data_IF_930799708997
#
_entry.id   IF_930799708997
#
_cell.length_a   1.000
_cell.length_b   1.000
_cell.length_c   1.000
_cell.angle_alpha   90.00
_cell.angle_beta   90.00
_cell.angle_gamma   90.00
#
_symmetry.space_group_name_H-M   'P 1'
#
loop_
_entity.id
_entity.type
_entity.pdbx_description
1 polymer ?
#
# COMPACT_ATOMS: atom_id res chain seq x y z
N UNK A 1 -4.34 12.52 -3.00
CA UNK A 1 -3.65 11.43 -3.67
C UNK A 1 -2.44 10.66 -3.00
N UNK A 2 -3.51 9.75 -2.14
CA UNK A 2 -2.17 8.50 -1.43
C UNK A 2 -1.08 7.32 -2.13
N UNK A 3 -0.28 7.94 -2.53
CA UNK A 3 0.71 6.67 -3.19
C UNK A 3 1.01 5.77 -1.54
N UNK A 4 0.76 4.71 -1.67
CA UNK A 4 1.08 3.79 -0.63
C UNK A 4 1.94 2.95 -1.92
N UNK A 5 3.51 2.48 -1.10
CA UNK A 5 4.37 1.89 -1.52
C UNK A 5 4.41 0.54 -0.60
N UNK A 6 3.92 -1.08 -0.87
CA UNK A 6 4.55 -1.59 0.19
C UNK A 6 5.64 -2.78 -0.89
N UNK A 7 6.78 -2.71 -0.16
CA UNK A 7 7.81 -3.25 -1.06
C UNK A 7 7.93 -5.09 -1.31
N UNK A 8 9.10 -4.96 -1.89
CA UNK A 8 10.31 -4.90 -2.25
C UNK A 8 11.19 -5.24 -3.83
N UNK A 9 12.11 -4.58 -4.32
CA UNK A 9 12.43 -4.97 -5.29
C UNK A 9 13.36 -5.99 -5.57
N UNK A 10 13.42 -6.88 -6.71
CA UNK A 10 14.39 -7.53 -7.38
C UNK A 10 15.01 -6.90 -8.44
N UNK A 11 16.26 -7.27 -8.64
CA UNK A 11 17.21 -6.63 -9.91
C UNK A 11 17.34 -8.17 -10.47
N UNK A 12 17.47 -8.35 -11.25
CA UNK A 12 17.91 -9.71 -12.71
C UNK A 12 19.11 -9.31 -13.27
N UNK A 13 19.97 -10.43 -13.01
CA UNK A 13 21.10 -10.05 -13.86
C UNK A 13 20.51 -11.04 -14.90
N UNK A 14 21.32 -9.69 -16.28
CA UNK A 14 20.57 -10.97 -17.44
C UNK A 14 22.50 -10.56 -18.10
N UNK A 15 22.80 -11.74 -18.84
CA UNK A 15 23.42 -12.23 -19.75
C UNK A 15 23.55 -11.67 -21.11
N UNK A 16 24.53 -11.05 -22.12
CA UNK A 16 24.48 -11.10 -23.20
C UNK A 16 23.88 -12.02 -23.80
N UNK A 17 23.27 -11.41 -25.19
CA UNK A 17 23.47 -12.55 -26.31
C UNK A 17 22.34 -11.77 -27.03
N UNK A 18 23.93 -11.34 -28.24
CA UNK A 18 23.67 -10.62 -30.29
C UNK A 18 21.88 -10.50 -30.66
N UNK A 19 22.13 -9.58 -31.30
CA UNK A 19 21.32 -8.49 -32.06
C UNK A 19 21.43 -9.30 -33.40
N UNK A 20 19.94 -10.01 -34.18
CA UNK A 20 19.59 -10.02 -35.49
C UNK A 20 18.40 -9.09 -35.92
N UNK A 21 18.64 -8.63 -36.76
CA UNK A 21 17.76 -7.64 -37.51
C UNK A 21 16.88 -8.71 -38.34
N UNK A 22 15.36 -8.48 -38.79
CA UNK A 22 14.30 -9.18 -39.18
C UNK A 22 13.23 -7.99 -39.57
N UNK A 23 13.36 -7.66 -40.80
CA UNK A 23 12.26 -7.01 -41.74
C UNK A 23 11.05 -7.69 -42.12
N UNK A 24 10.13 -7.34 -41.77
CA UNK A 24 8.53 -7.65 -42.77
C UNK A 24 7.87 -6.12 -42.51
N UNK A 25 7.18 -5.39 -43.84
CA UNK A 25 6.65 -6.20 -44.47
C UNK A 25 5.22 -5.80 -44.24
N UNK A 26 4.51 -4.86 -44.68
CA UNK A 26 2.82 -4.86 -44.64
C UNK A 26 2.16 -5.40 -45.38
N UNK A 27 0.96 -6.07 -45.02
CA UNK A 27 0.04 -6.61 -45.56
C UNK A 27 -1.53 -5.93 -44.96
N UNK A 28 -2.23 -5.31 -46.11
CA UNK A 28 -3.72 -5.09 -45.69
C UNK A 28 -4.31 -5.97 -45.85
N UNK A 29 -5.43 -6.71 -45.15
CA UNK A 29 -6.65 -6.98 -45.27
C UNK A 29 -8.07 -6.36 -43.98
N UNK A 30 -8.60 -6.16 -44.60
CA UNK A 30 -10.52 -6.25 -43.76
C UNK A 30 -11.07 -7.22 -43.36
N UNK A 31 -11.94 -6.46 -42.19
CA UNK A 31 -13.10 -7.39 -42.39
C UNK A 31 -14.04 -6.44 -41.26
N UNK A 32 -15.33 -6.26 -41.24
CA UNK A 32 -16.12 -5.52 -40.41
C UNK A 32 -15.92 -5.96 -38.48
N UNK A 33 -15.90 -4.64 -38.37
CA UNK A 33 -16.49 -4.55 -37.14
C UNK A 33 -17.31 -3.50 -36.50
N UNK A 34 -18.84 -4.24 -35.50
CA UNK A 34 -19.63 -3.79 -35.21
C UNK A 34 -19.20 -2.15 -34.87
N UNK A 35 -20.49 -1.37 -34.69
CA UNK A 35 -20.89 -0.13 -34.61
C UNK A 35 -20.66 0.03 -32.92
N UNK A 36 -19.78 0.66 -32.39
CA UNK A 36 -19.02 0.81 -30.93
C UNK A 36 -19.91 1.92 -30.81
N UNK A 37 -20.69 2.27 -30.13
CA UNK A 37 -21.54 3.26 -29.11
C UNK A 37 -20.62 4.31 -28.55
N UNK A 38 -20.78 5.62 -28.75
CA UNK A 38 -19.80 6.99 -28.46
C UNK A 38 -19.79 6.53 -26.65
N UNK A 39 -18.12 7.18 -26.10
CA UNK A 39 -18.36 7.47 -24.62
C UNK A 39 -18.89 8.90 -24.39
N UNK A 40 -20.28 8.31 -24.10
CA UNK A 40 -20.65 9.55 -23.17
C UNK A 40 -20.62 9.74 -21.89
N UNK A 41 -20.09 10.87 -20.90
CA UNK A 41 -20.43 10.57 -19.53
C UNK A 41 -19.50 9.51 -18.21
N UNK A 42 -18.31 9.61 -18.18
CA UNK A 42 -17.27 9.74 -17.46
C UNK A 42 -17.14 10.63 -16.37
N UNK A 43 -17.44 10.14 -14.86
CA UNK A 43 -17.50 11.38 -13.96
C UNK A 43 -16.36 12.22 -14.11
N UNK A 44 -17.04 13.52 -14.41
CA UNK A 44 -15.27 14.52 -14.03
C UNK A 44 -14.56 14.73 -12.45
N UNK A 45 -13.76 13.79 -12.37
CA UNK A 45 -12.77 13.84 -11.29
C UNK A 45 -12.15 15.32 -11.47
N UNK A 46 -12.12 16.21 -10.67
CA UNK A 46 -11.76 17.74 -10.24
C UNK A 46 -10.02 17.58 -10.73
N UNK A 47 -9.67 18.24 -12.12
CA UNK A 47 -8.16 18.41 -11.71
C UNK A 47 -7.97 19.08 -10.49
N UNK A 48 -7.11 18.95 -9.60
CA UNK A 48 -5.84 19.71 -9.15
C UNK A 48 -4.48 20.04 -9.85
N UNK A 49 -5.15 21.58 -9.88
CA UNK A 49 -4.10 22.56 -10.62
C UNK A 49 -2.42 22.32 -9.68
N UNK A 50 -1.32 22.93 -10.67
CA UNK A 50 -0.01 22.70 -9.71
C UNK A 50 0.29 21.44 -9.19
N UNK A 51 1.06 20.58 -9.69
CA UNK A 51 1.37 19.22 -9.21
C UNK A 51 2.77 19.46 -8.77
N UNK A 52 2.67 19.90 -7.44
CA UNK A 52 3.75 19.28 -6.42
C UNK A 52 3.83 17.51 -6.62
N UNK A 53 5.21 16.95 -6.63
CA UNK A 53 5.09 15.54 -6.35
C UNK A 53 4.28 14.93 -4.98
N UNK A 54 3.69 13.98 -4.84
CA UNK A 54 3.59 13.12 -4.15
C UNK A 54 4.56 13.22 -2.75
N UNK A 55 4.47 13.25 -1.45
CA UNK A 55 5.30 13.31 -0.84
C UNK A 55 5.94 12.25 -0.63
N UNK A 56 5.95 11.14 -1.25
CA UNK A 56 6.90 9.66 -1.25
C UNK A 56 7.80 9.90 -2.53
N UNK A 57 7.52 10.34 -3.87
CA UNK A 57 8.08 10.61 -4.69
C UNK A 57 8.85 11.83 -4.36
N UNK A 58 8.90 13.26 -3.33
CA UNK A 58 9.36 13.94 -2.83
C UNK A 58 10.32 13.40 -2.10
N UNK A 59 10.40 12.60 -1.15
CA UNK A 59 11.15 11.82 -0.52
C UNK A 59 11.96 11.02 -1.02
N UNK A 60 12.12 10.64 -2.62
CA UNK A 60 13.12 9.88 -3.30
C UNK A 60 14.40 10.57 -3.14
N UNK A 61 15.71 9.97 -2.66
CA UNK A 61 16.46 10.58 -3.01
C UNK A 61 16.92 10.80 -4.04
N UNK A 62 18.05 11.26 -4.42
CA UNK A 62 18.53 11.85 -6.04
C UNK A 62 19.53 10.86 -6.03
N UNK A 63 20.24 10.31 -5.36
CA UNK A 63 21.66 9.89 -5.02
C UNK A 63 21.47 8.73 -4.66
N UNK A 64 20.60 7.92 -4.40
CA UNK A 64 20.04 6.84 -3.97
C UNK A 64 20.78 5.38 -4.57
N UNK A 65 21.15 5.56 -5.53
CA UNK A 65 21.63 4.22 -6.40
C UNK A 65 23.12 4.01 -6.16
N UNK A 66 23.98 5.27 -5.82
CA UNK A 66 25.64 5.59 -5.66
C UNK A 66 25.90 5.72 -4.18
N UNK A 67 24.44 5.72 -3.10
CA UNK A 67 24.85 5.43 -1.50
C UNK A 67 24.23 3.88 -1.55
N UNK A 68 23.82 3.44 -1.99
CA UNK A 68 23.70 1.78 -2.04
C UNK A 68 24.46 0.91 -2.55
N UNK A 69 25.46 1.53 -3.56
CA UNK A 69 26.44 0.69 -3.90
C UNK A 69 27.70 1.34 -2.76
N UNK A 70 27.92 2.16 -2.44
CA UNK A 70 28.82 2.63 -1.41
C UNK A 70 28.45 1.45 -0.11
N UNK A 71 27.47 1.29 0.16
CA UNK A 71 26.80 0.72 1.26
C UNK A 71 26.97 -0.63 1.70
N UNK A 72 26.98 -1.28 0.20
CA UNK A 72 27.27 -2.50 0.03
C UNK A 72 29.16 -2.71 -0.71
N UNK A 73 29.68 -1.99 -0.69
CA UNK A 73 30.87 -2.09 -0.79
C UNK A 73 31.35 -1.54 0.37
N UNK A 74 31.12 -1.17 1.40
CA UNK A 74 31.78 -1.12 2.45
C UNK A 74 31.51 -2.02 3.65
N UNK A 75 30.80 -3.20 2.78
CA UNK A 75 30.38 -4.37 3.55
C UNK A 75 29.40 -4.05 5.02
N UNK A 76 28.72 -3.22 4.64
CA UNK A 76 27.22 -2.68 5.24
C UNK A 76 27.76 -1.67 6.88
N UNK A 77 28.65 -0.64 6.62
CA UNK A 77 29.41 0.04 8.03
C UNK A 77 29.47 1.11 7.53
N UNK A 78 29.17 1.87 6.09
CA UNK A 78 29.23 3.09 5.83
C UNK A 78 27.74 3.48 5.91
N UNK A 79 27.16 4.75 6.38
CA UNK A 79 26.08 5.91 6.66
C UNK A 79 26.04 6.32 5.83
N UNK A 80 24.75 5.58 4.92
CA UNK A 80 24.36 6.39 3.72
C UNK A 80 24.15 8.04 3.82
N UNK A 81 24.16 9.07 3.12
CA UNK A 81 24.38 10.78 2.83
C UNK A 81 23.66 10.71 1.93
N UNK A 82 22.37 10.75 2.37
CA UNK A 82 21.05 10.85 1.01
C UNK A 82 20.52 12.46 0.65
N UNK A 83 20.90 12.93 -0.41
CA UNK A 83 20.49 13.86 -1.00
C UNK A 83 19.02 14.24 -1.93
N UNK A 84 18.06 14.97 -1.29
CA UNK A 84 17.08 15.31 -1.73
C UNK A 84 16.47 16.79 -2.71
N UNK A 85 16.16 16.66 -3.48
CA UNK A 85 15.75 18.08 -4.33
C UNK A 85 15.24 18.91 -3.50
N UNK A 86 14.27 18.86 -2.78
CA UNK A 86 12.92 19.91 -2.02
C UNK A 86 13.61 19.98 -0.78
N UNK A 87 14.06 21.06 -0.01
CA UNK A 87 14.74 21.66 1.27
C UNK A 87 12.99 21.71 2.16
N UNK A 88 12.01 22.26 1.28
CA UNK A 88 10.92 22.82 2.01
C UNK A 88 9.99 21.39 2.63
N UNK A 89 10.32 20.72 2.66
CA UNK A 89 9.65 19.54 2.69
C UNK A 89 9.82 19.38 5.05
N UNK A 90 10.44 20.50 5.60
CA UNK A 90 10.07 19.91 6.74
C UNK A 90 8.85 19.79 7.77
N UNK A 91 8.45 20.73 7.48
CA UNK A 91 6.79 20.58 8.55
C UNK A 91 6.02 19.57 7.74
N UNK A 92 6.50 19.13 6.74
CA UNK A 92 5.67 17.42 6.78
C UNK A 92 6.54 16.52 6.91
N UNK A 93 7.66 16.07 6.81
CA UNK A 93 8.30 15.59 7.65
C UNK A 93 8.55 15.38 9.34
N UNK A 94 7.87 16.49 10.12
CA UNK A 94 8.07 16.61 11.60
C UNK A 94 6.67 16.13 11.91
N UNK A 95 5.11 16.02 11.22
CA UNK A 95 4.38 14.68 11.60
C UNK A 95 4.86 13.45 11.53
N UNK A 96 5.66 12.76 10.60
CA UNK A 96 6.72 11.85 10.88
C UNK A 96 7.71 11.46 11.74
N UNK A 97 8.30 12.19 12.19
CA UNK A 97 9.71 12.32 13.18
C UNK A 97 9.43 11.33 14.25
N UNK A 98 8.33 11.21 14.77
CA UNK A 98 8.21 10.33 15.91
C UNK A 98 7.77 8.63 15.93
N UNK A 99 7.94 8.24 16.41
CA UNK A 99 7.92 6.42 16.35
C UNK A 99 6.98 6.26 17.12
N UNK A 100 5.66 6.01 17.43
CA UNK A 100 5.28 4.80 18.15
C UNK A 100 5.67 3.26 19.24
N UNK A 101 5.77 3.15 20.20
CA UNK A 101 6.04 1.57 20.98
C UNK A 101 4.40 1.21 21.36
N UNK A 102 4.00 1.57 20.88
CA UNK A 102 2.03 1.60 21.50
C UNK A 102 1.96 -0.05 21.63
N UNK A 103 2.61 -0.26 19.87
CA UNK A 103 2.35 -2.55 19.84
C UNK A 103 3.33 -2.57 19.51
N UNK A 104 4.83 -2.76 20.32
CA UNK A 104 5.83 -3.32 20.64
C UNK A 104 5.53 -4.83 20.85
N UNK A 105 4.38 -5.22 21.78
CA UNK A 105 4.03 -6.07 22.15
C UNK A 105 3.53 -7.38 21.12
N UNK A 106 2.39 -6.42 20.20
CA UNK A 106 1.63 -7.34 19.48
C UNK A 106 2.68 -7.34 18.33
N UNK A 107 4.11 -6.46 18.25
CA UNK A 107 5.14 -6.86 17.10
C UNK A 107 5.82 -7.99 17.58
N UNK A 108 5.71 -8.04 19.05
CA UNK A 108 6.54 -9.51 19.48
C UNK A 108 5.85 -10.90 19.05
N UNK A 109 4.99 -10.90 19.11
CA UNK A 109 3.67 -11.78 19.02
C UNK A 109 3.80 -11.86 17.45
N UNK A 110 3.66 -11.31 16.67
CA UNK A 110 3.52 -11.45 15.08
C UNK A 110 4.91 -11.86 14.24
N UNK A 111 6.22 -11.41 14.86
CA UNK A 111 7.40 -11.41 14.09
C UNK A 111 7.40 -13.18 14.12
N UNK A 112 7.59 -13.60 14.85
CA UNK A 112 7.65 -14.76 14.98
C UNK A 112 7.32 -15.83 13.62
N UNK A 113 6.16 -15.43 12.97
CA UNK A 113 5.54 -15.84 11.54
C UNK A 113 6.13 -15.42 10.42
N UNK A 114 7.42 -14.63 10.33
CA UNK A 114 7.92 -14.26 9.66
C UNK A 114 8.22 -15.02 8.48
N UNK A 115 7.83 -15.18 7.13
CA UNK A 115 8.20 -15.86 6.51
C UNK A 115 7.51 -15.45 4.48
N UNK A 116 8.91 -15.04 4.31
CA UNK A 116 8.63 -14.50 2.94
C UNK A 116 8.34 -15.20 1.61
N UNK A 117 8.64 -17.00 2.03
CA UNK A 117 8.52 -17.95 1.14
C UNK A 117 6.88 -18.04 0.57
N UNK A 118 6.12 -17.43 2.21
CA UNK A 118 4.54 -18.21 1.71
C UNK A 118 4.04 -17.49 0.34
N UNK A 119 4.72 -16.13 -0.75
CA UNK A 119 4.12 -16.01 -2.07
C UNK A 119 3.89 -16.84 -2.60
N UNK A 120 4.50 -17.94 -2.73
CA UNK A 120 4.63 -18.89 -3.94
C UNK A 120 5.38 -18.32 -5.07
N UNK A 121 5.27 -18.91 -6.47
CA UNK A 121 6.42 -18.74 -7.55
C UNK A 121 5.85 -17.15 -7.76
N UNK A 122 6.71 -16.17 -8.82
CA UNK A 122 6.01 -15.16 -9.63
C UNK A 122 5.68 -15.50 -10.65
N UNK A 123 4.84 -14.90 -11.17
CA UNK A 123 3.51 -15.24 -12.18
C UNK A 123 4.28 -14.58 -13.28
N UNK A 124 4.02 -15.21 -14.49
CA UNK A 124 4.35 -14.78 -15.60
C UNK A 124 3.06 -13.74 -15.99
N UNK A 125 3.93 -13.05 -16.84
CA UNK A 125 3.33 -12.09 -17.52
C UNK A 125 1.44 -12.03 -17.58
N UNK A 126 1.27 -13.18 -18.53
CA UNK A 126 0.05 -13.88 -18.81
C UNK A 126 -0.89 -14.21 -18.08
N UNK A 127 -0.54 -14.85 -16.87
CA UNK A 127 -0.99 -14.73 -15.79
C UNK A 127 -1.37 -13.98 -14.51
N UNK A 128 -0.20 -12.83 -14.72
CA UNK A 128 -0.78 -11.85 -13.81
C UNK A 128 -2.11 -11.08 -14.60
N UNK A 129 -2.15 -10.64 -16.06
CA UNK A 129 -3.01 -10.06 -16.87
C UNK A 129 -4.26 -10.78 -16.91
N UNK A 130 -4.50 -12.24 -16.30
CA UNK A 130 -5.36 -13.32 -16.65
C UNK A 130 -6.10 -12.85 -15.27
N UNK A 131 -5.76 -12.68 -14.02
CA UNK A 131 -5.71 -12.62 -12.62
C UNK A 131 -6.28 -11.13 -12.42
N UNK A 132 -5.60 -10.26 -13.47
CA UNK A 132 -6.18 -8.57 -12.80
C UNK A 132 -7.67 -8.60 -13.59
N UNK A 133 -7.63 -9.18 -15.01
CA UNK A 133 -8.83 -8.78 -16.06
C UNK A 133 -9.92 -9.81 -14.98
N UNK A 134 -9.82 -10.67 -14.43
CA UNK A 134 -11.24 -11.50 -13.82
C UNK A 134 -11.48 -10.39 -12.25
N UNK A 135 -10.41 -9.61 -11.53
CA UNK A 135 -10.31 -9.07 -10.43
C UNK A 135 -11.32 -7.85 -10.83
N UNK A 136 -11.09 -7.49 -11.96
CA UNK A 136 -11.45 -6.02 -12.60
C UNK A 136 -13.51 -6.46 -12.84
N UNK A 137 -13.66 -7.80 -13.33
CA UNK A 137 -14.88 -8.13 -14.07
C UNK A 137 -15.63 -8.30 -12.54
N UNK A 138 -14.99 -9.54 -11.86
CA UNK A 138 -15.66 -8.96 -10.55
C UNK A 138 -15.99 -7.86 -9.57
N UNK A 139 -15.49 -6.78 -9.63
CA UNK A 139 -15.55 -5.78 -9.02
C UNK A 139 -16.48 -4.62 -9.92
N UNK A 140 -16.70 -5.12 -10.98
CA UNK A 140 -17.29 -4.35 -11.90
C UNK A 140 -16.22 -3.43 -12.59
N UNK A 141 -15.23 -3.20 -12.18
CA UNK A 141 -14.08 -2.16 -12.71
C UNK A 141 -13.80 -2.17 -14.20
N UNK A 142 -14.15 -2.97 -15.29
CA UNK A 142 -13.26 -3.34 -16.64
C UNK A 142 -13.97 -1.87 -17.47
N UNK A 143 -12.48 -1.30 -17.73
CA UNK A 143 -12.63 -0.17 -18.31
C UNK A 143 -12.33 1.04 -17.78
N UNK A 144 -12.71 1.01 -16.31
CA UNK A 144 -12.34 2.08 -15.54
C UNK A 144 -10.69 2.32 -15.17
N UNK A 145 -10.25 1.30 -14.84
CA UNK A 145 -9.12 1.29 -14.30
C UNK A 145 -8.26 0.56 -15.20
N UNK A 146 -6.99 1.74 -15.98
CA UNK A 146 -5.52 1.32 -16.85
C UNK A 146 -5.05 0.29 -16.05
N UNK A 147 -4.20 -0.86 -16.38
CA UNK A 147 -3.46 -1.23 -16.04
C UNK A 147 -1.81 -1.42 -16.22
N UNK A 148 -1.06 -1.14 -15.69
CA UNK A 148 0.71 -0.82 -16.49
C UNK A 148 1.09 -2.48 -15.28
N UNK A 149 2.34 -3.00 -16.45
CA UNK A 149 3.28 -3.97 -15.22
C UNK A 149 4.48 -3.20 -16.13
N UNK A 150 5.18 -3.08 -14.38
CA UNK A 150 6.53 -2.65 -14.73
C UNK A 150 7.81 -3.44 -13.59
N UNK A 151 8.58 -3.83 -14.21
CA UNK A 151 9.73 -3.92 -13.39
C UNK A 151 10.46 -2.70 -12.64
N UNK A 152 10.20 -1.98 -12.94
CA UNK A 152 10.67 -0.64 -12.28
C UNK A 152 10.02 0.12 -10.61
N UNK A 153 9.08 -0.34 -10.26
CA UNK A 153 8.33 -0.06 -9.30
C UNK A 153 8.75 -0.30 -7.89
N UNK A 154 8.87 0.32 -6.73
CA UNK A 154 9.69 0.21 -5.60
C UNK A 154 8.42 -0.52 -5.17
N UNK A 155 7.25 -0.39 -4.85
CA UNK A 155 6.22 -1.15 -4.30
C UNK A 155 5.65 -2.51 -5.20
N UNK A 156 4.94 -3.28 -4.52
CA UNK A 156 3.89 -4.36 -5.54
C UNK A 156 3.07 -3.75 -6.77
N UNK A 157 2.51 -2.44 -5.87
CA UNK A 157 1.66 -2.15 -6.76
C UNK A 157 1.18 -0.79 -6.17
N UNK A 158 0.84 0.09 -7.55
CA UNK A 158 0.89 1.52 -7.19
C UNK A 158 -0.51 1.88 -7.87
N UNK A 159 -2.19 2.85 -7.21
CA UNK A 159 -2.93 3.60 -7.77
C UNK A 159 -2.51 4.72 -8.21
N UNK A 160 -2.49 5.56 -9.23
CA UNK A 160 -2.53 6.83 -9.55
C UNK A 160 -3.70 7.34 -10.60
N UNK A 161 -3.97 8.65 -10.13
CA UNK A 161 -5.17 9.05 -11.48
C UNK A 161 -4.01 9.87 -12.83
N UNK A 162 -3.59 9.37 -13.33
CA UNK A 162 -3.07 9.95 -14.63
C UNK A 162 -4.37 10.19 -15.68
N UNK A 163 -3.86 12.23 -15.88
CA UNK A 163 -4.99 12.17 -16.82
C UNK A 163 -6.23 12.09 -16.66
N UNK A 164 -6.89 12.10 -15.53
CA UNK A 164 -8.27 11.72 -15.12
C UNK A 164 -8.85 10.06 -15.13
N UNK A 165 -7.47 9.33 -15.65
CA UNK A 165 -7.67 8.00 -15.72
C UNK A 165 -7.17 7.33 -14.69
N UNK A 166 -7.63 6.71 -13.54
CA UNK A 166 -7.26 5.66 -12.36
C UNK A 166 -6.29 5.02 -13.63
N UNK A 167 -5.13 4.67 -12.86
CA UNK A 167 -4.23 3.51 -13.43
C UNK A 167 -3.19 2.73 -12.37
N UNK A 168 -3.47 1.17 -12.42
CA UNK A 168 -2.78 0.38 -11.48
C UNK A 168 -1.72 0.35 -12.22
N UNK A 169 -0.52 0.37 -11.72
CA UNK A 169 0.79 0.34 -11.55
C UNK A 169 1.47 -1.09 -11.46
N UNK A 170 1.45 -2.56 -11.52
CA UNK A 170 1.96 -3.12 -10.94
C UNK A 170 3.37 -3.88 -10.99
N UNK A 171 3.99 -3.99 -10.19
CA UNK A 171 5.82 -4.53 -9.99
C UNK A 171 5.48 -6.20 -10.26
N UNK A 172 6.12 -6.45 -11.41
CA UNK A 172 5.89 -8.15 -12.35
C UNK A 172 6.73 -8.87 -11.25
N UNK A 173 7.66 -8.55 -10.77
CA UNK A 173 8.95 -9.43 -9.38
C UNK A 173 7.85 -9.47 -8.06
N UNK A 174 7.05 -8.50 -7.74
CA UNK A 174 5.88 -9.02 -6.61
C UNK A 174 5.11 -9.44 -6.75
N UNK A 175 4.84 -9.70 -8.07
CA UNK A 175 3.43 -10.86 -8.09
C UNK A 175 3.39 -12.07 -8.30
N UNK A 176 3.40 -12.48 -6.86
CA UNK A 176 3.45 -14.05 -6.41
C UNK A 176 2.26 -14.63 -6.56
N UNK A 177 1.77 -15.78 -6.69
CA UNK A 177 0.88 -16.32 -6.88
C UNK A 177 -0.09 -16.18 -6.09
N UNK A 178 0.69 -16.68 -4.52
CA UNK A 178 -0.22 -16.22 -3.68
C UNK A 178 -0.62 -14.69 -3.17
N UNK A 179 -0.44 -13.95 -3.52
CA UNK A 179 -0.59 -12.63 -2.94
C UNK A 179 -0.72 -11.73 -4.11
N UNK A 180 -0.59 -11.87 -5.50
CA UNK A 180 -1.74 -11.22 -6.20
C UNK A 180 -3.27 -10.90 -5.92
N UNK A 181 -3.85 -11.67 -5.46
CA UNK A 181 -5.34 -11.72 -5.48
C UNK A 181 -5.33 -10.41 -4.35
N UNK A 182 -4.51 -10.74 -3.24
CA UNK A 182 -4.22 -9.80 -1.76
C UNK A 182 -4.26 -8.01 -2.31
N UNK A 183 -3.20 -8.28 -3.40
CA UNK A 183 -2.38 -6.85 -4.09
C UNK A 183 -4.19 -6.04 -4.31
N UNK A 184 -5.03 -6.69 -5.29
CA UNK A 184 -5.65 -6.02 -6.36
C UNK A 184 -7.07 -5.93 -5.18
N UNK A 185 -6.96 -6.61 -3.67
CA UNK A 185 -8.19 -6.33 -3.03
C UNK A 185 -7.39 -4.90 -2.21
N UNK A 186 -6.49 -5.27 -1.82
CA UNK A 186 -5.60 -3.77 -1.31
C UNK A 186 -5.99 -2.53 -2.11
N UNK A 187 -5.30 -2.64 -3.62
CA UNK A 187 -5.26 -1.53 -4.60
C UNK A 187 -6.77 -0.95 -5.09
N UNK A 188 -7.53 -2.20 -5.86
CA UNK A 188 -8.74 -1.74 -6.03
C UNK A 188 -9.76 -2.04 -5.19
N UNK A 189 -9.86 -2.88 -4.56
CA UNK A 189 -10.70 -3.68 -3.68
C UNK A 189 -11.02 -2.42 -2.42
N UNK A 190 -10.18 -1.89 -1.88
CA UNK A 190 -9.91 -1.17 -0.65
C UNK A 190 -9.63 0.85 -1.43
N UNK A 191 -8.62 1.06 -1.93
CA UNK A 191 -8.27 2.11 -1.94
C UNK A 191 -8.91 2.77 -3.16
N UNK A 192 -9.23 2.51 -4.37
CA UNK A 192 -10.02 2.67 -5.59
C UNK A 192 -11.54 2.63 -5.26
N UNK A 193 -11.94 1.84 -4.73
CA UNK A 193 -13.70 1.51 -4.48
C UNK A 193 -13.99 2.68 -3.64
N UNK A 194 -13.10 2.38 -2.20
CA UNK A 194 -13.78 3.66 -1.28
C UNK A 194 -13.26 5.31 -1.65
N UNK A 195 -12.12 5.16 -3.10
CA UNK A 195 -12.10 6.42 -3.76
C UNK A 195 -13.45 7.18 -4.54
N UNK A 196 -13.91 5.78 -5.19
CA UNK A 196 -15.33 6.09 -5.95
C UNK A 196 -16.22 6.50 -5.30
N UNK A 197 -16.50 5.97 -4.29
CA UNK A 197 -17.30 6.13 -3.20
C UNK A 197 -17.71 7.19 -2.64
N UNK A 198 -16.42 7.71 -1.44
CA UNK A 198 -16.02 9.52 -1.37
C UNK A 198 -16.22 10.23 -2.02
N UNK A 199 -16.30 10.56 -3.51
CA UNK A 199 -16.33 11.42 -4.56
C UNK A 199 -17.80 11.46 -4.89
N UNK A 200 -18.73 10.52 -4.04
CA UNK A 200 -20.16 10.82 -3.86
C UNK A 200 -20.60 11.40 -2.52
N UNK A 201 -19.88 11.32 -1.24
CA UNK A 201 -20.48 11.98 -0.78
C UNK A 201 -19.92 13.58 -0.30
N UNK A 202 -21.35 14.14 0.40
CA UNK A 202 -20.98 15.55 1.00
C UNK A 202 -19.92 15.95 1.28
N UNK A 203 -18.96 15.20 2.02
CA UNK A 203 -17.17 15.58 2.63
C UNK A 203 -16.63 15.34 1.42
N UNK A 204 -16.79 14.93 0.05
CA UNK A 204 -15.92 14.58 -0.75
C UNK A 204 -14.78 16.00 -0.87
N UNK A 205 -14.62 17.27 -0.17
CA UNK A 205 -13.95 18.34 0.06
C UNK A 205 -12.97 18.55 1.04
N UNK A 206 -11.81 19.10 0.99
CA UNK A 206 -11.14 19.23 2.14
C UNK A 206 -11.52 20.08 2.89
N UNK A 207 -12.34 20.73 2.44
CA UNK A 207 -13.41 22.33 3.04
C UNK A 207 -14.24 21.52 4.34
N UNK A 208 -15.38 20.92 3.42
CA UNK A 208 -16.25 20.01 4.29
C UNK A 208 -15.87 19.35 5.26
N UNK A 209 -14.78 18.70 5.09
CA UNK A 209 -14.22 17.60 5.61
C UNK A 209 -13.69 18.26 7.46
N UNK A 210 -13.36 19.83 6.92
CA UNK A 210 -13.00 20.67 8.25
C UNK A 210 -13.83 21.00 8.65
N UNK A 211 -15.11 21.61 7.94
CA UNK A 211 -16.53 21.66 8.27
C UNK A 211 -17.10 20.98 9.40
N UNK A 212 -17.21 19.72 8.93
CA UNK A 212 -17.50 18.91 9.52
C UNK A 212 -16.86 17.95 11.38
N UNK A 213 -15.07 18.85 10.79
CA UNK A 213 -14.76 18.18 11.80
C UNK A 213 -14.45 17.04 11.94
N UNK A 214 -14.08 16.23 10.76
CA UNK A 214 -13.41 14.89 10.64
C UNK A 214 -12.14 14.59 11.11
N UNK A 215 -12.28 13.34 11.57
CA UNK A 215 -10.84 13.03 11.77
C UNK A 215 -10.20 12.43 10.53
N UNK A 216 -8.86 12.50 10.95
CA UNK A 216 -8.35 11.38 9.77
C UNK A 216 -7.98 9.80 9.28
N UNK A 217 -8.85 10.18 8.60
CA UNK A 217 -9.06 8.68 7.25
C UNK A 217 -7.88 8.11 7.19
N UNK A 218 -6.71 8.21 7.67
CA UNK A 218 -5.55 7.43 6.75
C UNK A 218 -5.61 5.88 7.98
N UNK A 219 -5.01 6.15 9.14
CA UNK A 219 -5.51 4.66 10.11
C UNK A 219 -6.13 3.94 9.23
N UNK A 220 -7.94 3.97 9.02
CA UNK A 220 -9.03 3.72 8.67
C UNK A 220 -8.63 2.93 7.31
N UNK A 221 -7.79 3.65 6.46
CA UNK A 221 -7.62 3.33 4.57
C UNK A 221 -6.98 2.53 4.60
N UNK A 222 -5.57 2.87 5.90
CA UNK A 222 -4.37 2.09 5.44
C UNK A 222 -4.08 0.26 6.51
N UNK A 223 -5.32 0.48 7.46
CA UNK A 223 -5.39 -0.58 8.01
C UNK A 223 -6.58 -1.60 7.39
N UNK A 224 -7.21 -1.27 6.54
CA UNK A 224 -8.45 -2.02 6.07
C UNK A 224 -7.95 -2.31 4.65
N UNK A 225 -6.68 -1.56 4.22
CA UNK A 225 -5.87 -1.97 2.76
C UNK A 225 -5.43 -3.36 3.08
N UNK A 226 -4.27 -3.37 4.45
CA UNK A 226 -3.94 -3.97 5.16
C UNK A 226 -4.14 -5.79 5.37
N UNK A 227 -5.21 -5.17 6.11
CA UNK A 227 -6.06 -6.34 6.32
C UNK A 227 -6.81 -7.33 5.26
N UNK A 228 -7.41 -6.59 3.96
CA UNK A 228 -7.87 -7.13 2.40
C UNK A 228 -6.63 -8.02 2.41
N UNK A 229 -5.10 -7.48 2.11
CA UNK A 229 -4.11 -8.25 1.72
C UNK A 229 -3.94 -9.16 2.01
N UNK A 230 -4.43 -9.81 3.31
CA UNK A 230 -4.17 -10.96 3.99
C UNK A 230 -5.08 -11.86 4.11
N UNK A 231 -6.54 -11.37 4.07
CA UNK A 231 -8.24 -12.06 4.63
C UNK A 231 -8.61 -13.20 4.16
N UNK A 232 -7.62 -13.32 2.72
CA UNK A 232 -8.19 -14.87 2.44
C UNK A 232 -7.25 -16.00 1.83
N UNK A 233 -5.68 -15.78 2.71
CA UNK A 233 -4.72 -16.68 2.70
C UNK A 233 -5.03 -17.55 3.34
N UNK A 234 -4.34 -18.50 3.47
CA UNK A 234 -4.82 -20.00 4.43
C UNK A 234 -3.96 -19.65 5.81
N UNK A 235 -2.59 -18.91 5.90
CA UNK A 235 -2.35 -18.19 7.05
C UNK A 235 -2.17 -16.86 6.77
N UNK A 236 -2.80 -15.99 7.29
CA UNK A 236 -3.02 -14.65 7.32
C UNK A 236 -2.26 -14.02 8.08
N UNK A 237 -1.01 -14.31 8.02
CA UNK A 237 0.19 -13.23 9.28
C UNK A 237 0.26 -11.85 8.97
N UNK A 238 0.14 -11.23 9.69
CA UNK A 238 0.46 -9.77 9.39
C UNK A 238 1.92 -9.00 9.67
N UNK A 239 3.12 -10.30 9.72
CA UNK A 239 4.48 -9.94 9.81
C UNK A 239 5.19 -8.93 8.73
N UNK A 240 4.67 -8.64 7.78
CA UNK A 240 5.10 -7.28 6.52
C UNK A 240 4.41 -6.35 7.68
N UNK A 241 3.17 -5.95 8.00
CA UNK A 241 3.12 -4.52 8.97
C UNK A 241 3.86 -4.69 10.29
N UNK A 242 3.89 -5.71 10.73
CA UNK A 242 4.84 -5.48 12.18
C UNK A 242 5.99 -5.38 12.01
N UNK A 243 6.34 -5.92 10.73
CA UNK A 243 8.25 -5.86 10.92
C UNK A 243 8.77 -4.56 10.15
N UNK A 244 7.67 -3.30 9.36
CA UNK A 244 7.24 -2.32 8.99
C UNK A 244 7.37 -1.17 10.22
N UNK A 245 6.49 -1.43 11.40
CA UNK A 245 6.80 -0.70 12.57
C UNK A 245 7.46 -0.95 13.93
N UNK A 246 8.26 -2.26 13.90
CA UNK A 246 9.16 -2.31 14.39
C UNK A 246 10.93 -1.60 13.75
N UNK A 247 10.68 -1.80 12.71
CA UNK A 247 11.80 -1.17 12.08
C UNK A 247 11.90 0.16 12.37
N UNK A 248 10.83 0.77 12.05
CA UNK A 248 10.59 2.56 12.05
C UNK A 248 11.01 2.45 14.01
N UNK A 249 10.12 2.22 15.01
CA UNK A 249 10.34 2.08 15.70
C UNK A 249 12.47 2.08 16.55
N UNK A 250 13.05 1.02 15.95
CA UNK A 250 14.20 0.78 16.20
C UNK A 250 15.20 1.81 15.49
N UNK A 251 14.32 2.80 14.12
CA UNK A 251 15.10 3.65 13.06
C UNK A 251 15.18 5.06 14.32
N UNK A 252 14.28 5.02 15.27
CA UNK A 252 14.28 6.32 15.94
C UNK A 252 15.84 6.75 16.86
N UNK A 253 16.03 5.68 17.11
CA UNK A 253 17.34 5.31 18.13
C UNK A 253 18.26 4.91 17.66
N UNK A 254 18.74 4.23 16.15
CA UNK A 254 19.67 3.73 15.67
C UNK A 254 20.40 4.66 14.42
N UNK A 255 21.57 4.21 13.93
CA UNK A 255 22.08 4.51 12.86
C UNK A 255 21.29 3.55 11.40
N UNK A 256 21.12 4.22 9.88
CA UNK A 256 21.38 3.47 9.25
C UNK A 256 21.74 1.65 9.21
N UNK A 257 23.01 1.57 9.22
CA UNK A 257 24.22 0.38 9.54
C UNK A 257 23.62 0.07 10.64
N UNK A 258 23.44 0.75 11.97
CA UNK A 258 23.08 -0.58 12.97
C UNK A 258 21.67 -0.62 12.50
N UNK A 259 20.77 0.31 12.27
CA UNK A 259 19.23 -0.83 11.69
C UNK A 259 19.44 -2.03 11.12
N UNK A 260 20.19 -1.84 9.93
CA UNK A 260 20.64 -3.20 8.73
C UNK A 260 21.13 -4.44 9.53
N UNK A 261 22.09 -3.90 10.60
CA UNK A 261 22.90 -5.14 11.24
C UNK A 261 21.04 -5.48 11.96
N UNK A 262 20.76 -4.27 12.92
CA UNK A 262 19.35 -5.05 14.03
C UNK A 262 18.55 -5.93 13.43
N UNK A 263 18.03 -5.65 11.96
CA UNK A 263 16.84 -6.43 11.36
C UNK A 263 16.58 -7.83 11.01
N UNK A 264 18.73 -8.17 10.72
CA UNK A 264 18.90 -9.39 10.28
C UNK A 264 18.16 -10.39 10.81
N UNK A 265 17.72 -10.41 11.98
CA UNK A 265 17.63 -11.64 12.76
C UNK A 265 16.48 -11.92 12.20
N UNK A 266 15.82 -11.13 11.23
CA UNK A 266 13.94 -11.36 10.83
C UNK A 266 14.76 -11.65 9.47
N UNK A 267 15.09 -10.28 8.45
CA UNK A 267 15.15 -10.35 7.26
C UNK A 267 16.82 -10.47 6.95
N UNK A 268 16.76 -11.91 6.53
CA UNK A 268 17.93 -12.07 6.14
C UNK A 268 18.67 -11.72 4.84
N UNK A 269 18.10 -11.62 3.81
CA UNK A 269 18.59 -10.62 2.22
C UNK A 269 19.05 -9.01 2.84
N UNK A 270 19.83 -8.83 2.73
CA UNK A 270 20.93 -7.67 2.45
C UNK A 270 19.55 -6.97 1.72
N UNK A 271 19.34 -6.77 0.37
CA UNK A 271 19.16 -5.94 -0.20
C UNK A 271 17.14 -5.65 -0.14
N UNK A 272 16.68 -6.55 0.88
CA UNK A 272 15.08 -6.42 1.38
C UNK A 272 15.63 -5.37 2.85
N UNK A 273 16.22 -6.08 3.81
CA UNK A 273 17.06 -4.89 4.77
C UNK A 273 17.87 -3.63 4.49
N UNK A 274 17.93 -3.23 3.44
CA UNK A 274 18.13 -2.03 2.77
C UNK A 274 17.38 -1.17 2.24
N UNK A 275 15.98 -1.76 1.89
CA UNK A 275 15.08 -0.96 1.63
C UNK A 275 14.16 -0.70 2.90
N UNK A 276 13.88 -1.37 4.02
CA UNK A 276 13.27 -1.74 5.31
C UNK A 276 14.43 -0.54 6.17
N UNK A 277 15.05 -0.15 5.97
CA UNK A 277 16.33 0.96 6.13
C UNK A 277 15.72 1.98 5.70
N UNK A 278 16.14 2.25 4.26
CA UNK A 278 15.63 3.34 3.58
C UNK A 278 14.45 3.90 3.71
N UNK A 279 13.36 2.99 3.87
CA UNK A 279 11.67 3.46 4.44
C UNK A 279 11.67 4.41 5.65
N UNK A 280 12.36 3.77 6.80
CA UNK A 280 12.42 4.15 8.15
C UNK A 280 13.41 5.05 8.22
N UNK A 281 13.94 5.84 7.75
CA UNK A 281 15.09 6.85 7.62
C UNK A 281 14.83 7.94 6.43
N UNK A 282 13.81 7.59 5.69
CA UNK A 282 13.60 8.72 4.79
C UNK A 282 13.58 9.75 4.88
N UNK A 283 13.70 10.71 4.02
CA UNK A 283 13.88 12.40 4.59
C UNK A 283 14.70 12.85 5.25
N UNK A 284 15.69 11.67 5.98
CA UNK A 284 16.92 12.28 6.50
C UNK A 284 18.28 11.96 5.44
N UNK A 285 18.79 13.74 5.75
CA UNK A 285 20.38 13.48 4.98
C UNK A 285 21.68 12.69 5.24
N UNK A 286 21.96 12.72 7.04
CA UNK A 286 22.51 12.45 7.40
C UNK A 286 22.20 10.99 8.53
N UNK A 287 22.07 10.05 7.79
CA UNK A 287 21.42 8.65 8.61
C UNK A 287 22.58 8.31 9.61
N UNK A 288 23.68 8.55 9.80
CA UNK A 288 24.27 8.32 11.03
C UNK A 288 23.72 8.70 12.41
N UNK A 289 22.72 10.12 11.83
CA UNK A 289 22.19 10.42 13.26
C UNK A 289 21.13 9.37 13.77
N UNK A 290 20.49 9.83 15.02
CA UNK A 290 18.88 8.97 15.54
C UNK A 290 17.71 9.87 14.43
N UNK A 291 16.56 9.09 14.56
CA UNK A 291 15.52 9.74 14.07
C UNK A 291 14.78 8.52 12.88
N UNK A 292 13.55 8.45 12.78
CA UNK A 292 12.77 8.26 11.77
C UNK A 292 11.65 8.88 10.91
N UNK A 293 11.15 8.29 9.44
CA UNK A 293 10.19 8.53 9.36
C UNK A 293 9.02 7.27 9.61
N UNK A 294 8.24 7.96 10.53
CA UNK A 294 6.67 6.67 10.93
C UNK A 294 5.94 6.77 9.82
N UNK A 295 5.69 7.41 9.47
CA UNK A 295 4.58 7.03 7.98
C UNK A 295 4.57 5.49 8.38
N UNK A 296 4.63 4.85 7.98
CA UNK A 296 4.80 3.15 7.87
C UNK A 296 3.99 2.48 9.36
N UNK A 297 4.05 2.98 10.05
CA UNK A 297 3.79 2.76 11.71
C UNK A 297 2.25 2.32 11.25
N UNK A 298 1.72 3.53 10.43
CA UNK A 298 -0.13 3.62 10.14
C UNK A 298 -0.82 2.04 9.73
N UNK A 299 -0.05 1.12 9.16
CA UNK A 299 -0.30 0.03 8.61
C UNK A 299 -0.47 -0.97 9.40
N UNK A 300 0.14 -1.30 10.72
CA UNK A 300 0.19 -2.35 11.80
C UNK A 300 -1.49 -1.35 12.65
N UNK A 301 -1.10 -0.15 13.25
CA UNK A 301 -1.60 0.18 14.20
C UNK A 301 -3.59 0.76 13.21
N UNK A 302 -3.43 0.71 12.12
CA UNK A 302 -4.70 0.73 11.46
C UNK A 302 -5.33 -0.86 11.62
N UNK A 303 -4.27 -1.63 11.06
CA UNK A 303 -4.78 -2.88 11.31
C UNK A 303 -5.72 -2.96 12.90
N UNK A 304 -4.74 -3.15 13.86
CA UNK A 304 -5.23 -3.27 15.01
C UNK A 304 -6.08 -2.50 15.76
N UNK A 305 -6.42 -1.34 15.60
CA UNK A 305 -7.76 -0.49 15.93
C UNK A 305 -8.93 -0.90 14.75
N UNK A 306 -8.65 -1.58 14.03
CA UNK A 306 -9.79 -2.11 13.28
C UNK A 306 -9.78 -3.79 13.75
N UNK A 307 -9.35 -3.75 13.87
CA UNK A 307 -9.34 -5.68 14.84
C UNK A 307 -10.24 -5.19 16.27
N UNK A 308 -9.45 -4.42 16.86
CA UNK A 308 -9.98 -3.87 18.16
C UNK A 308 -11.54 -3.57 18.03
N UNK A 309 -12.08 -3.00 17.34
CA UNK A 309 -13.51 -2.76 16.59
C UNK A 309 -14.12 -3.12 16.20
N UNK A 310 -14.14 -4.72 15.36
CA UNK A 310 -14.38 -5.14 14.23
C UNK A 310 -15.65 -5.96 14.34
N UNK A 311 -16.02 -5.83 15.74
CA UNK A 311 -17.79 -6.52 15.99
C UNK A 311 -18.79 -4.97 16.23
N UNK A 312 -18.62 -4.01 15.97
CA UNK A 312 -18.95 -2.83 16.21
C UNK A 312 -19.11 -2.23 15.13
N UNK A 313 -18.27 -2.30 13.94
CA UNK A 313 -17.52 -1.65 12.76
C UNK A 313 -18.79 -2.32 11.64
N UNK A 314 -19.87 -1.38 11.16
CA UNK A 314 -21.06 -1.46 9.97
C UNK A 314 -19.61 -1.74 9.06
N UNK A 315 -19.08 -2.55 8.42
CA UNK A 315 -17.84 -2.44 7.33
C UNK A 315 -18.45 -2.20 5.36
N UNK A 316 -19.67 -2.74 5.57
CA UNK A 316 -20.38 -2.13 4.10
C UNK A 316 -20.64 -1.05 4.35
N UNK A 317 -21.30 -0.45 5.21
CA UNK A 317 -21.78 1.11 5.24
C UNK A 317 -20.36 1.96 5.13
N UNK A 318 -19.01 1.61 6.11
CA UNK A 318 -17.56 2.08 6.14
C UNK A 318 -17.06 2.08 5.17
N UNK A 319 -17.58 1.33 3.71
CA UNK A 319 -17.09 1.19 2.74
C UNK A 319 -17.82 2.11 1.59
N UNK A 320 -18.90 2.25 1.94
CA UNK A 320 -19.91 3.00 1.49
C UNK A 320 -19.74 4.85 1.26
N UNK A 321 -19.19 5.30 3.12
CA UNK A 321 -18.77 6.41 3.26
C UNK A 321 -17.39 6.55 2.53
N UNK A 322 -17.04 6.02 1.68
CA UNK A 322 -15.93 6.50 1.35
C UNK A 322 -14.46 6.53 2.15
N UNK A 323 -13.67 7.17 2.14
CA UNK A 323 -12.28 7.53 2.93
C UNK A 323 -12.60 8.38 4.21
N UNK A 324 -13.19 8.09 5.15
CA UNK A 324 -13.28 8.40 6.37
C UNK A 324 -13.03 7.12 7.95
N UNK A 325 -12.80 8.10 8.65
CA UNK A 325 -12.53 7.55 9.81
C UNK A 325 -13.46 5.95 10.38
N UNK A 326 -13.25 5.16 10.73
CA UNK A 326 -14.66 4.43 11.28
C UNK A 326 -15.23 5.08 12.19
N UNK A 327 -14.74 5.67 13.18
CA UNK A 327 -15.10 6.47 14.81
C UNK A 327 -16.08 7.89 13.90
N UNK A 328 -16.14 8.42 12.59
CA UNK A 328 -16.75 9.34 12.22
C UNK A 328 -18.12 8.19 11.78
N UNK A 329 -18.19 7.41 11.45
CA UNK A 329 -19.25 6.29 10.97
C UNK A 329 -20.44 6.92 11.12
N UNK A 330 -21.02 6.83 12.86
CA UNK A 330 -22.09 6.88 13.35
C UNK A 330 -23.16 8.29 12.88
N UNK A 331 -21.92 9.27 13.18
CA UNK A 331 -22.15 10.57 12.76
C UNK A 331 -22.32 10.91 11.44
N UNK A 332 -21.89 10.37 10.34
CA UNK A 332 -22.12 10.10 8.82
C UNK A 332 -23.38 9.51 8.40
N UNK A 333 -23.57 8.59 8.88
CA UNK A 333 -24.67 7.89 8.36
C UNK A 333 -25.97 8.73 8.11
N UNK A 334 -26.31 9.67 8.49
CA UNK A 334 -27.39 10.45 8.41
C UNK A 334 -26.93 11.29 7.33
N UNK A 335 -25.90 11.87 6.52
CA UNK A 335 -25.86 12.59 5.91
C UNK A 335 -25.27 12.07 4.09
N UNK A 336 -25.13 10.36 4.63
CA UNK A 336 -24.67 9.78 3.62
C UNK A 336 -25.44 9.71 2.97
N UNK A 337 -24.83 10.00 1.19
CA UNK A 337 -25.30 9.41 -0.14
C UNK A 337 -25.08 8.45 -0.34
N UNK A 338 -25.63 7.21 -0.59
CA UNK A 338 -25.74 5.25 -0.55
C UNK A 338 -26.20 4.97 -1.45
N UNK A 339 -27.20 5.50 -2.38
CA UNK A 339 -27.20 5.49 -3.85
C UNK A 339 -25.38 5.18 -4.86
N UNK A 340 -25.70 4.24 -5.28
CA UNK A 340 -24.30 3.88 -6.30
C UNK A 340 -23.52 4.11 -6.03
N UNK A 341 -23.14 3.48 -4.36
CA UNK A 341 -21.61 3.55 -4.12
C UNK A 341 -21.96 1.60 -4.38
N UNK A 342 -20.71 1.45 -4.08
CA UNK A 342 -20.16 0.20 -4.04
C UNK A 342 -19.44 -0.40 -3.24
N UNK A 343 -19.77 -2.24 -2.96
CA UNK A 343 -19.03 -2.66 -2.16
C UNK A 343 -18.78 -3.75 -2.79
N UNK A 344 -17.02 -4.33 -2.59
CA UNK A 344 -15.96 -5.42 -3.29
C UNK A 344 -17.00 -6.54 -2.43
N UNK A 345 -16.43 -7.31 -3.87
CA UNK A 345 -17.58 -8.64 -3.69
C UNK A 345 -17.03 -9.44 -2.33
N UNK A 346 -15.56 -9.14 -1.72
CA UNK A 346 -15.19 -9.79 -0.89
C UNK A 346 -15.93 -9.28 0.68
N UNK A 347 -17.13 -8.91 0.67
CA UNK A 347 -17.88 -7.70 1.98
C UNK A 347 -18.78 -7.81 1.40
N UNK A 348 -19.65 -8.73 0.47
CA UNK A 348 -20.77 -8.97 0.38
C UNK A 348 -21.35 -9.82 1.43
N UNK A 349 -20.91 -10.53 2.01
CA UNK A 349 -20.98 -11.92 3.04
C UNK A 349 -20.60 -11.29 4.10
N UNK A 350 -20.94 -10.45 4.97
CA UNK A 350 -20.49 -9.94 5.81
C UNK A 350 -20.40 -11.12 7.28
N UNK A 351 -21.02 -12.03 7.38
CA UNK A 351 -20.80 -12.91 8.32
C UNK A 351 -19.15 -14.24 8.22
N UNK A 352 -19.06 -14.54 6.41
CA UNK A 352 -18.05 -14.88 6.49
C UNK A 352 -16.94 -13.59 6.42
N UNK A 353 -16.70 -12.70 5.82
CA UNK A 353 -16.08 -11.33 6.09
C UNK A 353 -15.48 -11.25 7.56
N UNK A 354 -16.60 -11.22 8.75
CA UNK A 354 -16.46 -11.03 10.22
C UNK A 354 -15.43 -12.35 10.29
N UNK A 355 -15.81 -13.32 9.72
CA UNK A 355 -15.14 -14.85 10.43
C UNK A 355 -13.32 -14.99 9.96
N UNK A 356 -13.38 -14.03 9.10
CA UNK A 356 -11.82 -13.96 8.23
C UNK A 356 -11.25 -13.06 9.27
N UNK A 357 -11.81 -11.93 9.90
CA UNK A 357 -11.41 -11.19 10.42
C UNK A 357 -10.85 -11.53 12.31
N UNK A 358 -11.78 -12.56 12.85
CA UNK A 358 -11.56 -13.40 13.54
C UNK A 358 -10.57 -14.45 13.62
N UNK A 359 -10.20 -14.84 11.98
CA UNK A 359 -9.41 -15.71 11.87
C UNK A 359 -7.53 -15.23 11.91
N UNK A 360 -8.32 -13.70 11.13
CA UNK A 360 -6.41 -13.15 11.19
C UNK A 360 -5.97 -12.87 12.51
N UNK A 361 -7.31 -12.18 13.52
CA UNK A 361 -6.68 -12.03 15.07
C UNK A 361 -6.22 -13.14 15.68
N UNK A 362 -7.06 -14.01 15.27
CA UNK A 362 -6.46 -15.79 15.95
C UNK A 362 -5.22 -16.18 15.39
N UNK A 363 -4.63 -16.28 14.21
CA UNK A 363 -3.69 -16.63 13.26
C UNK A 363 -2.30 -15.91 13.65
N UNK A 364 -2.82 -14.67 14.63
CA UNK A 364 -1.38 -13.30 14.75
C UNK A 364 -1.50 -13.34 16.70
N UNK A 365 -1.86 -14.36 17.30
CA UNK A 365 -2.30 -14.66 18.44
C UNK A 365 -2.48 -13.45 19.52
N UNK A 366 -3.26 -12.52 18.97
CA UNK A 366 -4.15 -11.34 19.24
C UNK A 366 -5.25 -11.99 20.22
N UNK A 367 -5.38 -11.17 21.10
CA UNK A 367 -6.60 -11.28 21.87
C UNK A 367 -7.56 -10.02 22.23
N UNK A 368 -8.97 -9.97 22.03
CA UNK A 368 -9.62 -9.08 22.31
C UNK A 368 -9.09 -8.24 23.81
N UNK A 369 -9.00 -9.05 24.68
CA UNK A 369 -8.83 -8.32 26.37
C UNK A 369 -7.45 -7.16 26.01
N UNK A 370 -6.68 -7.93 25.06
CA UNK A 370 -5.03 -6.87 24.83
C UNK A 370 -5.41 -5.93 24.51
N UNK A 371 -6.04 -6.02 22.85
CA UNK A 371 -6.59 -4.91 22.44
C UNK A 371 -7.79 -3.78 22.87
N UNK A 372 -8.24 -4.31 23.89
CA UNK A 372 -9.45 -3.56 24.49
C UNK A 372 -8.43 -2.97 25.62
N UNK A 373 -7.55 -3.07 26.35
CA UNK A 373 -6.76 -2.31 27.29
C UNK A 373 -5.68 -1.34 26.66
N UNK A 374 -5.36 -1.80 25.51
CA UNK A 374 -4.34 -0.38 24.84
C UNK A 374 -5.16 0.65 24.03
N UNK A 375 -6.31 0.22 23.56
CA UNK A 375 -7.56 0.86 22.81
C UNK A 375 -8.64 0.78 23.29
N UNK A 376 -8.77 1.61 24.22
CA UNK A 376 -10.11 1.72 25.59
C UNK A 376 -11.39 2.00 24.57
#
# INVERSE_FOLDING_TARGET
>A
IHFIQLLPFSFGHQPMSHRTKGTSAAVQDGSRAGVIRPATSLPHIPKASSARPCLLVALRPTNLQQERERFFQSEFTYEPQFEYEEAELSTVLDKYREASDLFLQQVTEILPYFNFMTGGNVLPKSQVWAAVRKYLQKEGCVGEVVVRLSDELLSQAVMVVENCRPTLTINLSGARQHWLEGMLRHEIGTHYLRGVNNSLQPWASSERRKALGLKGANPTEEGLASLHSVLLRKQPHLWRAALLYYTVHHAAAMSFSQLFHHIRRFVHSPDVRWEYCLRAKRGQTDTSRPGCFSKDQVYLDGILRILRHRRAIDFQLLTALGKVSFEDMERLRPLATLSRTRIPHFMMDTDRYQAQLNHILASNELSDAELQRLLP
#
